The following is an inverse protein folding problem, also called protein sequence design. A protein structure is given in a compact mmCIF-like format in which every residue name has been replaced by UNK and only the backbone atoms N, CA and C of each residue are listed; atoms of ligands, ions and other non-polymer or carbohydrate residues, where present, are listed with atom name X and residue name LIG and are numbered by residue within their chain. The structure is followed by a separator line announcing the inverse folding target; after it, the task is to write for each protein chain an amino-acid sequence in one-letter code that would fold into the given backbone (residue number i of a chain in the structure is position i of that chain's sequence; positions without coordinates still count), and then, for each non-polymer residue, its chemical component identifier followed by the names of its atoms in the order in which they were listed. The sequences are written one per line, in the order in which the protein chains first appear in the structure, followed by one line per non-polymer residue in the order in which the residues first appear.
data_IF_016515006983
#
_entry.id   IF_016515006983
#
_cell.length_a   1.000
_cell.length_b   1.000
_cell.length_c   1.000
_cell.angle_alpha   90.00
_cell.angle_beta   90.00
_cell.angle_gamma   90.00
#
_symmetry.space_group_name_H-M   'P 1'
#
loop_
_entity.id
_entity.type
_entity.pdbx_description
1 polymer ?
#
# COMPACT_ATOMS: atom_id res chain seq x y z
N UNK A 1 21.38 2.09 31.75
CA UNK A 1 21.16 3.84 31.47
C UNK A 1 21.03 3.78 29.75
N UNK A 2 19.76 4.30 29.27
CA UNK A 2 19.67 4.32 28.37
C UNK A 2 17.73 4.42 27.60
N UNK A 3 17.06 4.99 28.39
CA UNK A 3 15.89 5.39 28.14
C UNK A 3 15.55 6.25 27.31
N UNK A 4 16.54 6.99 26.76
CA UNK A 4 15.94 8.58 25.99
C UNK A 4 16.04 8.68 24.52
N UNK A 5 15.35 7.42 23.84
CA UNK A 5 16.09 7.25 22.70
C UNK A 5 14.75 8.01 21.79
N UNK A 6 13.43 7.76 22.37
CA UNK A 6 12.34 7.81 21.10
C UNK A 6 10.89 8.89 21.79
N UNK A 7 11.18 9.60 23.12
CA UNK A 7 10.01 9.94 23.89
C UNK A 7 10.03 11.63 23.42
N UNK A 8 11.35 12.27 23.12
CA UNK A 8 11.86 13.38 22.88
C UNK A 8 11.89 14.72 22.22
N UNK A 9 10.89 14.20 21.07
CA UNK A 9 10.29 15.52 19.59
C UNK A 9 9.49 15.16 19.44
N UNK A 10 8.43 14.35 20.03
CA UNK A 10 6.94 14.41 19.31
C UNK A 10 6.35 15.71 19.30
N UNK A 11 6.87 16.70 18.95
CA UNK A 11 6.13 17.72 18.64
C UNK A 11 5.05 17.73 17.50
N UNK A 12 3.96 17.84 17.78
CA UNK A 12 2.69 18.14 16.47
C UNK A 12 3.25 17.30 14.74
N UNK A 13 2.97 16.36 14.38
CA UNK A 13 2.20 15.95 13.48
C UNK A 13 3.16 16.48 11.90
N UNK A 14 4.84 16.39 12.35
CA UNK A 14 5.66 16.60 10.75
C UNK A 14 5.40 15.98 9.85
N UNK A 15 4.24 15.90 8.44
CA UNK A 15 4.01 15.49 7.67
C UNK A 15 5.46 16.02 6.90
N UNK A 16 5.54 14.27 5.99
CA UNK A 16 7.08 14.44 4.99
C UNK A 16 6.54 14.48 4.00
N UNK A 17 6.41 15.61 2.85
CA UNK A 17 5.99 16.31 1.89
C UNK A 17 5.94 15.36 0.83
N UNK A 18 7.52 14.99 1.29
CA UNK A 18 7.95 13.82 -0.47
C UNK A 18 7.62 12.63 -0.58
N UNK A 19 6.93 12.22 0.47
CA UNK A 19 6.51 10.89 0.71
C UNK A 19 5.39 11.26 -0.22
N UNK A 20 4.00 11.72 -0.06
CA UNK A 20 3.25 12.17 -0.95
C UNK A 20 3.39 12.31 -2.96
N UNK A 21 4.20 12.98 -2.45
CA UNK A 21 5.32 12.76 -4.16
C UNK A 21 5.54 11.58 -4.56
N UNK A 22 6.45 10.85 -3.81
CA UNK A 22 7.06 9.33 -4.32
C UNK A 22 5.44 8.30 -4.37
N UNK A 23 4.40 8.36 -3.09
CA UNK A 23 3.39 7.63 -3.70
C UNK A 23 2.47 7.92 -4.67
N UNK A 24 2.48 9.45 -5.08
CA UNK A 24 1.55 9.60 -6.43
C UNK A 24 2.53 8.82 -7.64
N UNK A 25 3.76 9.25 -7.41
CA UNK A 25 4.44 8.80 -8.96
C UNK A 25 4.39 6.93 -8.57
N UNK A 26 4.31 6.21 -7.62
CA UNK A 26 4.27 4.76 -7.59
C UNK A 26 2.87 4.36 -7.86
N UNK A 27 1.61 5.23 -7.88
CA UNK A 27 0.53 5.15 -8.22
C UNK A 27 0.44 5.34 -9.85
N UNK A 28 0.45 5.90 -10.05
CA UNK A 28 0.95 6.38 -11.98
C UNK A 28 1.57 5.43 -12.09
N UNK A 29 2.76 5.02 -12.15
CA UNK A 29 3.27 3.51 -12.32
C UNK A 29 2.47 2.83 -12.24
N UNK A 30 1.87 1.91 -11.39
CA UNK A 30 0.90 0.98 -11.12
C UNK A 30 -0.40 1.14 -12.06
N UNK A 31 -0.85 2.55 -12.54
CA UNK A 31 -1.82 2.69 -13.85
C UNK A 31 -1.46 2.46 -14.81
N UNK A 32 0.08 3.18 -15.15
CA UNK A 32 0.02 2.97 -16.59
C UNK A 32 0.81 1.60 -16.68
N UNK A 33 1.19 1.04 -15.84
CA UNK A 33 1.33 -1.01 -16.19
C UNK A 33 -0.22 -1.30 -16.60
N UNK A 34 -1.19 -1.13 -15.25
CA UNK A 34 -2.44 -1.78 -16.02
C UNK A 34 -2.98 -1.25 -17.37
N UNK A 35 -3.17 -0.32 -17.73
CA UNK A 35 -3.44 0.32 -18.83
C UNK A 35 -2.88 -0.12 -20.29
N UNK A 36 -1.18 0.21 -19.83
CA UNK A 36 -0.45 0.05 -21.48
C UNK A 36 0.34 -1.51 -21.40
N UNK A 37 0.00 -2.01 -20.46
CA UNK A 37 0.89 -3.28 -20.50
C UNK A 37 0.04 -4.67 -20.03
N UNK A 38 -0.37 -4.94 -18.68
CA UNK A 38 -0.85 -5.75 -18.15
C UNK A 38 -2.38 -6.12 -18.51
N UNK A 39 -2.88 -5.64 -19.03
CA UNK A 39 -4.31 -5.14 -19.24
C UNK A 39 -4.50 -6.44 -20.81
N UNK A 40 -3.79 -6.29 -21.55
CA UNK A 40 -4.05 -6.66 -22.89
C UNK A 40 -2.82 -7.75 -22.72
N UNK A 41 -1.72 -7.37 -22.44
CA UNK A 41 -0.67 -8.87 -22.17
C UNK A 41 -1.33 -9.94 -21.22
N UNK A 42 -2.04 -9.76 -20.67
CA UNK A 42 -2.61 -11.01 -19.96
C UNK A 42 -4.05 -11.61 -20.64
N UNK A 43 -4.27 -11.25 -21.43
CA UNK A 43 -5.23 -11.68 -22.32
C UNK A 43 -6.85 -12.11 -22.14
N UNK A 44 -7.66 -11.51 -20.83
CA UNK A 44 -7.81 -11.71 -19.82
C UNK A 44 -8.58 -10.72 -19.42
N UNK A 45 -8.48 -9.22 -19.31
CA UNK A 45 -9.19 -7.82 -19.26
C UNK A 45 -9.32 -6.76 -20.18
N UNK A 46 -8.82 -6.92 -21.15
CA UNK A 46 -8.71 -5.45 -22.18
C UNK A 46 -8.83 -6.00 -23.37
N UNK A 47 -9.09 -6.24 -24.30
CA UNK A 47 -8.94 -6.12 -26.14
C UNK A 47 -7.95 -4.88 -26.67
N UNK A 48 -8.06 -3.79 -25.89
CA UNK A 48 -7.56 -2.74 -26.53
C UNK A 48 -5.70 -2.75 -26.11
N UNK A 49 -4.69 -2.45 -26.60
CA UNK A 49 -3.33 -2.94 -26.89
C UNK A 49 -2.78 -1.21 -26.88
N UNK A 50 -1.59 -0.79 -26.10
CA UNK A 50 -1.11 0.24 -25.88
C UNK A 50 0.49 0.14 -26.28
N UNK A 51 0.97 0.07 -27.46
CA UNK A 51 2.37 -0.75 -27.69
C UNK A 51 3.33 1.00 -27.33
N UNK A 52 3.01 1.89 -27.47
CA UNK A 52 3.73 3.20 -27.56
C UNK A 52 4.49 3.36 -25.89
N UNK A 53 3.39 2.74 -25.28
CA UNK A 53 4.16 3.18 -23.63
C UNK A 53 4.40 1.52 -23.37
N UNK A 54 4.08 0.58 -24.02
CA UNK A 54 4.49 -1.12 -23.44
C UNK A 54 5.36 -1.05 -22.58
N UNK A 55 6.90 -0.82 -23.52
CA UNK A 55 8.41 -0.53 -23.33
C UNK A 55 8.58 -0.11 -21.66
N UNK A 56 8.17 0.87 -21.28
CA UNK A 56 8.08 1.15 -20.26
C UNK A 56 7.40 1.23 -18.88
N UNK A 57 6.28 0.82 -19.19
CA UNK A 57 4.85 0.53 -18.34
C UNK A 57 4.62 -0.96 -18.20
N UNK A 58 5.59 -2.03 -18.75
CA UNK A 58 5.74 -3.61 -17.94
C UNK A 58 6.48 -3.22 -16.63
N UNK A 59 7.45 -2.26 -16.50
CA UNK A 59 7.74 -2.51 -15.40
C UNK A 59 7.35 -1.33 -13.99
N UNK A 60 5.50 -1.12 -14.15
CA UNK A 60 5.06 -0.37 -13.68
C UNK A 60 4.33 -0.29 -12.44
N UNK A 61 4.61 -2.16 -12.44
CA UNK A 61 3.99 -2.83 -11.51
C UNK A 61 4.56 -3.10 -9.87
N UNK A 62 6.23 -2.63 -10.62
CA UNK A 62 7.14 -2.48 -9.36
C UNK A 62 6.47 -1.27 -8.40
N UNK A 63 5.83 -0.13 -8.53
CA UNK A 63 5.38 0.87 -7.92
C UNK A 63 4.62 0.70 -6.30
N UNK A 64 3.85 -1.03 -6.48
CA UNK A 64 3.66 -1.78 -5.28
C UNK A 64 4.76 -1.44 -4.30
N UNK A 65 5.92 -2.19 -4.60
CA UNK A 65 7.34 -2.17 -3.85
C UNK A 65 7.76 -0.73 -2.93
N UNK A 66 7.61 0.58 -3.60
CA UNK A 66 7.60 1.24 -2.93
C UNK A 66 6.86 2.26 -2.56
N UNK A 67 5.34 1.49 -2.55
CA UNK A 67 4.59 1.69 -1.57
C UNK A 67 4.63 0.80 -0.34
N UNK A 68 4.81 -0.20 -0.39
CA UNK A 68 5.27 -0.73 1.14
C UNK A 68 6.70 -0.61 1.95
N UNK A 69 7.48 0.29 0.75
CA UNK A 69 8.68 1.06 1.89
C UNK A 69 8.14 1.95 2.17
N UNK A 70 6.86 2.84 1.84
CA UNK A 70 6.59 3.72 2.54
C UNK A 70 5.52 3.95 3.67
N UNK A 71 4.86 2.66 3.25
CA UNK A 71 3.87 2.27 4.27
C UNK A 71 5.22 1.92 5.59
N UNK A 72 5.81 1.08 5.48
CA UNK A 72 6.74 1.19 6.45
C UNK A 72 7.19 2.00 6.87
N UNK A 73 7.76 3.22 6.63
CA UNK A 73 8.15 4.67 7.21
C UNK A 73 7.13 4.83 8.00
N UNK A 74 5.59 5.35 7.18
CA UNK A 74 5.13 6.18 7.65
C UNK A 74 4.05 5.79 8.68
N UNK A 75 4.14 3.85 9.48
CA UNK A 75 3.36 3.25 10.11
C UNK A 75 4.28 3.11 11.34
N UNK A 76 5.47 3.19 11.18
CA UNK A 76 5.91 3.19 12.75
C UNK A 76 6.43 4.68 13.05
N UNK A 77 6.28 5.67 12.42
CA UNK A 77 6.21 7.10 12.38
C UNK A 77 5.11 6.77 13.30
N UNK A 78 3.63 6.70 12.98
CA UNK A 78 2.70 6.69 13.68
C UNK A 78 2.62 6.05 14.61
N UNK A 79 3.13 5.18 14.49
CA UNK A 79 3.13 3.76 15.98
C UNK A 79 4.48 4.61 17.25
N UNK A 80 5.37 5.29 16.62
CA UNK A 80 6.29 5.75 17.48
C UNK A 80 5.31 6.17 18.75
N UNK A 81 4.65 6.94 18.76
CA UNK A 81 3.69 7.68 19.81
C UNK A 81 3.10 6.46 21.25
N UNK A 82 2.97 5.32 20.69
CA UNK A 82 2.85 4.07 21.58
C UNK A 82 1.42 4.02 22.27
N UNK A 83 0.48 4.70 21.24
CA UNK A 83 -1.22 4.29 21.49
C UNK A 83 -1.49 3.72 20.60
N UNK A 84 -1.89 2.32 20.74
CA UNK A 84 -2.72 1.39 19.55
C UNK A 84 -4.13 1.70 19.66
N UNK A 85 -4.79 2.36 20.10
CA UNK A 85 -6.22 3.09 20.05
C UNK A 85 -5.63 4.18 18.72
N UNK A 86 -4.94 5.31 19.16
CA UNK A 86 -4.47 5.71 18.35
C UNK A 86 -4.40 5.58 16.86
N UNK A 87 -3.53 4.63 16.86
CA UNK A 87 -3.21 3.80 15.55
C UNK A 87 -3.90 2.86 14.79
N UNK A 88 -4.40 2.50 15.22
CA UNK A 88 -5.48 2.02 15.03
C UNK A 88 -6.81 2.73 14.49
N UNK A 89 -7.58 3.62 15.25
CA UNK A 89 -8.27 4.49 14.82
C UNK A 89 -7.82 5.69 13.51
N UNK A 90 -6.87 5.85 13.40
CA UNK A 90 -5.90 6.71 12.81
C UNK A 90 -5.96 5.63 11.19
N UNK A 91 -5.47 4.61 11.19
CA UNK A 91 -5.39 3.94 10.05
C UNK A 91 -6.96 3.34 9.09
N UNK A 92 -7.55 2.82 10.41
CA UNK A 92 -9.18 2.54 9.90
C UNK A 92 -10.31 3.85 9.30
N UNK A 93 -9.69 5.32 9.58
CA UNK A 93 -10.43 6.62 9.63
C UNK A 93 -9.44 7.13 8.08
N UNK A 94 -8.66 6.11 7.63
CA UNK A 94 -7.98 6.83 6.50
C UNK A 94 -8.36 5.73 5.47
N UNK A 95 -8.71 4.61 5.41
CA UNK A 95 -9.02 3.78 4.55
C UNK A 95 -10.33 3.41 4.26
N UNK A 96 -11.05 3.01 4.97
CA UNK A 96 -12.26 2.36 4.89
C UNK A 96 -12.80 3.27 4.45
N UNK A 97 -13.38 4.65 4.40
CA UNK A 97 -14.94 5.66 4.08
C UNK A 97 -14.17 5.72 2.62
N UNK A 98 -12.94 5.98 1.74
CA UNK A 98 -12.77 6.04 0.97
C UNK A 98 -12.76 4.95 -0.09
N UNK A 99 -12.03 3.62 0.51
CA UNK A 99 -12.49 2.36 0.21
C UNK A 99 -14.10 2.02 -0.36
N UNK A 100 -14.63 1.74 1.07
CA UNK A 100 -16.27 1.68 0.64
C UNK A 100 -16.97 2.48 -0.62
N UNK A 101 -16.40 3.66 -0.76
CA UNK A 101 -17.02 4.60 -1.80
C UNK A 101 -16.32 3.62 -3.25
N UNK A 102 -14.83 3.34 -3.61
CA UNK A 102 -14.82 2.62 -4.67
C UNK A 102 -14.89 1.46 -4.39
N UNK A 103 -15.15 0.50 -3.97
CA UNK A 103 -15.23 -0.72 -4.18
C UNK A 103 -16.78 -1.01 -4.17
N UNK A 104 -17.85 0.11 -3.67
CA UNK A 104 -19.29 0.42 -3.99
C UNK A 104 -19.02 0.57 -5.60
N UNK A 105 -18.43 1.92 -6.11
CA UNK A 105 -18.42 1.92 -7.38
C UNK A 105 -17.59 1.28 -8.29
N UNK A 106 -16.65 0.41 -8.12
CA UNK A 106 -16.19 -0.82 -9.00
C UNK A 106 -16.95 -2.04 -9.03
N UNK A 107 -18.20 -2.23 -8.12
CA UNK A 107 -19.11 -3.02 -7.94
C UNK A 107 -20.28 -2.83 -9.16
N UNK A 108 -20.57 -1.98 -8.82
CA UNK A 108 -21.65 -1.18 -9.25
C UNK A 108 -20.89 -0.70 -11.11
N UNK A 109 -20.12 -0.66 -11.82
CA UNK A 109 -19.49 -0.45 -12.82
C UNK A 109 -19.12 -2.27 -13.07
N UNK A 110 -19.13 -3.48 -12.47
CA UNK A 110 -19.00 -4.04 -12.75
C UNK A 110 -20.32 -4.99 -13.56
N UNK A 111 -21.28 -4.62 -12.45
CA UNK A 111 -22.90 -4.93 -12.56
C UNK A 111 -23.48 -4.47 -14.20
N UNK A 112 -23.01 -3.20 -14.54
CA UNK A 112 -23.56 -2.24 -15.18
C UNK A 112 -22.98 -2.60 -16.60
N UNK A 113 -21.53 -2.61 -16.75
CA UNK A 113 -20.54 -2.38 -17.90
C UNK A 113 -19.45 -3.47 -17.75
N UNK A 114 -19.86 -4.69 -16.84
CA UNK A 114 -18.77 -5.77 -16.76
C UNK A 114 -18.21 -6.69 -17.75
N UNK A 115 -19.32 -6.79 -18.62
CA UNK A 115 -19.51 -7.79 -20.19
C UNK A 115 -19.25 -9.15 -19.60
N UNK A 116 -18.64 -10.06 -20.30
CA UNK A 116 -18.36 -11.65 -19.87
C UNK A 116 -17.23 -11.19 -19.36
N UNK A 117 -16.52 -10.63 -19.32
CA UNK A 117 -14.71 -10.48 -18.68
C UNK A 117 -14.62 -9.94 -16.98
N UNK A 118 -15.75 -9.69 -16.40
CA UNK A 118 -16.40 -8.91 -14.94
C UNK A 118 -17.17 -9.15 -14.69
N UNK A 119 -17.08 -10.37 -13.21
CA UNK A 119 -17.63 -10.48 -12.73
C UNK A 119 -17.77 -10.72 -11.13
N UNK A 120 -18.58 -10.28 -10.39
CA UNK A 120 -18.66 -10.56 -8.83
C UNK A 120 -20.12 -10.58 -8.40
N UNK A 121 -20.09 -11.41 -7.50
CA UNK A 121 -21.58 -11.79 -6.68
C UNK A 121 -21.77 -10.67 -5.80
N UNK A 122 -22.41 -10.68 -4.68
CA UNK A 122 -23.31 -9.57 -3.91
C UNK A 122 -22.13 -9.97 -2.93
N UNK A 123 -21.97 -11.26 -2.09
CA UNK A 123 -21.62 -11.78 -1.24
C UNK A 123 -19.86 -11.74 -1.36
N UNK A 124 -19.43 -11.43 -2.42
CA UNK A 124 -17.74 -11.15 -2.84
C UNK A 124 -17.79 -10.14 -2.42
N UNK A 125 -19.05 -8.64 -2.92
CA UNK A 125 -18.64 -7.50 -2.22
C UNK A 125 -19.12 -6.82 -0.74
N UNK A 126 -19.48 -8.00 -0.24
CA UNK A 126 -19.77 -7.76 0.88
C UNK A 126 -18.70 -7.86 2.08
N UNK A 127 -18.12 -8.86 1.45
CA UNK A 127 -16.68 -9.55 2.02
C UNK A 127 -15.48 -8.58 1.65
N UNK A 128 -15.74 -8.16 0.55
CA UNK A 128 -14.57 -7.56 0.25
C UNK A 128 -14.39 -5.27 1.16
N UNK A 129 -16.05 -5.30 1.39
CA UNK A 129 -16.17 -4.02 2.16
C UNK A 129 -15.16 -4.35 3.35
N UNK A 130 -15.12 -5.48 4.10
CA UNK A 130 -14.47 -5.67 4.93
C UNK A 130 -12.62 -5.29 4.96
N UNK A 131 -12.55 -5.41 3.82
CA UNK A 131 -11.12 -5.84 3.22
C UNK A 131 -9.79 -7.05 4.09
N UNK A 132 -11.05 -8.12 4.63
CA UNK A 132 -10.14 -9.18 4.98
C UNK A 132 -10.80 -10.71 4.49
N UNK A 133 -10.80 -10.38 3.19
CA UNK A 133 -10.68 -11.29 1.59
C UNK A 133 -10.45 -12.34 1.42
N UNK A 134 -8.59 -11.97 1.83
CA UNK A 134 -7.60 -12.44 1.92
C UNK A 134 -7.96 -13.96 2.74
N UNK A 135 -8.30 -13.12 3.85
CA UNK A 135 -7.87 -14.35 5.06
C UNK A 135 -9.39 -15.20 5.08
N UNK A 136 -10.35 -15.18 4.48
CA UNK A 136 -11.33 -15.77 4.00
C UNK A 136 -11.21 -16.66 2.64
N UNK A 137 -10.66 -16.64 2.14
CA UNK A 137 -9.99 -16.92 0.54
C UNK A 137 -10.56 -16.15 -0.80
N UNK A 138 -11.39 -15.45 -0.26
CA UNK A 138 -12.58 -14.68 -1.15
C UNK A 138 -12.03 -14.20 -2.07
N UNK A 139 -11.93 -14.19 -3.48
CA UNK A 139 -11.41 -13.01 -4.67
C UNK A 139 -11.68 -11.47 -4.20
N UNK A 140 -10.38 -10.74 -4.40
CA UNK A 140 -10.84 -9.32 -4.75
C UNK A 140 -11.86 -9.07 -6.07
N UNK A 141 -12.40 -8.03 -5.56
CA UNK A 141 -13.36 -7.48 -6.55
C UNK A 141 -12.63 -6.66 -7.38
N UNK A 142 -11.47 -6.32 -7.27
CA UNK A 142 -10.57 -5.38 -8.14
C UNK A 142 -9.29 -6.21 -7.64
N UNK A 143 -8.25 -6.21 -8.91
CA UNK A 143 -6.92 -7.04 -8.65
C UNK A 143 -6.34 -6.16 -7.77
N UNK A 144 -6.22 -4.70 -7.39
CA UNK A 144 -5.57 -4.38 -6.84
C UNK A 144 -5.61 -3.92 -5.31
N UNK A 145 -7.05 -4.17 -4.78
CA UNK A 145 -6.91 -4.56 -3.69
C UNK A 145 -6.07 -5.61 -2.92
N UNK A 146 -5.32 -6.53 -3.48
CA UNK A 146 -4.41 -7.44 -2.82
C UNK A 146 -3.36 -6.97 -2.24
N UNK A 147 -2.81 -5.57 -2.42
CA UNK A 147 -1.40 -4.84 -1.93
C UNK A 147 -2.14 -4.38 -0.76
N UNK A 148 -3.34 -4.21 -0.72
CA UNK A 148 -4.06 -3.16 0.90
C UNK A 148 -4.31 -4.33 1.96
N UNK A 149 -4.64 -5.65 1.73
CA UNK A 149 -4.42 -6.48 2.22
C UNK A 149 -3.38 -6.85 2.95
N UNK A 150 -2.23 -7.13 2.06
CA UNK A 150 -1.01 -6.99 2.55
C UNK A 150 -0.80 -6.00 3.82
N UNK A 151 -1.27 -4.52 3.72
CA UNK A 151 -0.90 -3.82 4.58
C UNK A 151 -1.59 -3.63 5.78
N UNK A 152 -3.22 -4.43 5.39
CA UNK A 152 -3.17 -4.89 6.95
C UNK A 152 -2.76 -5.58 7.62
N UNK A 153 -2.18 -7.06 7.21
CA UNK A 153 -1.32 -8.50 7.56
C UNK A 153 -0.80 -7.01 8.54
N UNK A 154 0.17 -6.11 7.60
CA UNK A 154 1.31 -5.34 8.71
C UNK A 154 0.99 -4.26 9.72
N UNK A 155 0.04 -4.12 9.65
CA UNK A 155 -0.57 -3.27 10.88
C UNK A 155 -0.99 -3.84 11.56
N UNK A 156 -1.50 -5.06 11.09
CA UNK A 156 -2.20 -6.01 12.57
C UNK A 156 -0.60 -6.47 12.89
N UNK A 157 0.88 -6.97 12.26
CA UNK A 157 2.01 -6.85 13.25
C UNK A 157 2.28 -5.52 14.45
N UNK A 158 2.35 -4.50 13.36
CA UNK A 158 2.32 -2.98 14.47
C UNK A 158 1.73 -2.76 15.61
N UNK A 159 0.55 -3.47 15.37
CA UNK A 159 -0.62 -3.06 16.48
C UNK A 159 -0.46 -4.30 17.43
N UNK A 160 -0.12 -5.61 17.31
CA UNK A 160 0.60 -6.28 18.21
C UNK A 160 1.45 -6.01 18.77
N UNK A 161 3.10 -5.53 18.40
CA UNK A 161 4.04 -4.62 19.27
C UNK A 161 3.58 -3.60 19.62
N UNK A 162 2.51 -2.73 19.85
CA UNK A 162 2.00 -1.77 20.33
C UNK A 162 0.99 -2.54 21.47
N UNK A 163 0.18 -3.27 21.50
CA UNK A 163 -0.34 -4.11 22.49
C UNK A 163 0.91 -4.48 23.77
N UNK A 164 1.81 -5.09 22.97
CA UNK A 164 2.92 -5.81 24.22
C UNK A 164 3.82 -5.07 24.43
N UNK A 165 3.62 -3.52 24.20
CA UNK A 165 4.26 -1.90 24.68
C UNK A 165 5.92 -2.55 24.30
N UNK A 166 6.14 -2.75 23.20
CA UNK A 166 7.33 -3.47 22.81
C UNK A 166 7.91 -2.38 21.49
N UNK A 167 7.02 -1.47 21.32
CA UNK A 167 7.53 -0.26 19.99
C UNK A 167 8.86 0.18 20.45
N UNK A 168 9.26 0.41 21.94
CA UNK A 168 10.56 1.33 22.28
C UNK A 168 11.97 0.20 21.64
N UNK A 169 11.41 -1.03 21.48
CA UNK A 169 12.46 -2.13 21.16
C UNK A 169 12.03 -2.40 19.45
N UNK A 170 11.89 -1.36 18.67
CA UNK A 170 11.32 -1.46 17.21
C UNK A 170 12.53 -2.36 16.43
N UNK A 171 14.36 -1.61 16.69
CA UNK A 171 15.41 -1.86 15.83
C UNK A 171 15.49 -3.32 16.27
N UNK A 172 15.15 -3.89 17.13
CA UNK A 172 15.11 -5.34 17.47
C UNK A 172 14.35 -6.01 16.77
N UNK A 173 12.79 -5.94 17.19
CA UNK A 173 12.23 -6.66 16.18
C UNK A 173 11.66 -6.37 14.74
N UNK A 174 12.52 -5.75 13.99
CA UNK A 174 13.11 -5.33 12.98
C UNK A 174 14.01 -6.36 12.33
N UNK A 175 15.43 -6.31 13.22
CA UNK A 175 16.00 -6.78 13.14
C UNK A 175 15.44 -8.30 13.08
N UNK A 176 15.24 -8.95 14.03
CA UNK A 176 14.37 -10.50 14.18
C UNK A 176 13.33 -10.53 12.72
N UNK A 177 12.64 -9.81 12.57
CA UNK A 177 11.89 -9.89 11.08
C UNK A 177 12.80 -10.21 10.15
N UNK A 178 13.41 -9.18 9.80
CA UNK A 178 14.58 -9.36 8.78
C UNK A 178 15.28 -10.61 9.04
N UNK A 179 15.92 -11.29 9.71
CA UNK A 179 16.58 -12.86 10.41
C UNK A 179 15.49 -13.53 9.98
N UNK A 180 14.05 -13.38 10.16
CA UNK A 180 12.65 -14.65 10.19
C UNK A 180 13.02 -14.77 8.70
N UNK A 181 12.59 -13.79 7.62
CA UNK A 181 12.89 -13.81 6.23
C UNK A 181 13.77 -14.34 5.87
N UNK A 182 15.26 -14.43 6.46
CA UNK A 182 16.09 -14.92 5.27
C UNK A 182 16.14 -16.54 5.97
N UNK A 183 16.09 -16.32 7.03
CA UNK A 183 15.78 -18.25 7.36
C UNK A 183 14.88 -19.08 6.64
N UNK A 184 13.57 -17.72 6.21
CA UNK A 184 12.42 -18.74 5.37
C UNK A 184 12.87 -18.82 3.93
N UNK A 185 13.50 -18.30 3.92
CA UNK A 185 13.91 -17.83 2.34
C UNK A 185 14.54 -19.54 2.10
N UNK A 186 15.74 -20.15 3.29
CA UNK A 186 16.33 -20.88 2.89
C UNK A 186 15.06 -22.53 3.12
N UNK A 187 14.48 -22.11 4.64
CA UNK A 187 13.48 -23.51 5.06
C UNK A 187 11.88 -22.69 4.80
N UNK A 188 11.53 -22.88 3.81
CA UNK A 188 10.06 -22.63 3.13
C UNK A 188 9.19 -22.71 4.31
N UNK A 189 7.93 -22.26 4.80
CA UNK A 189 7.24 -22.30 5.83
C UNK A 189 6.09 -21.46 5.56
N UNK A 190 4.65 -22.51 4.88
CA UNK A 190 3.57 -21.17 4.23
C UNK A 190 3.00 -20.46 5.38
N UNK A 191 2.80 -21.21 6.43
CA UNK A 191 2.12 -19.99 7.57
C UNK A 191 2.66 -19.11 7.63
N UNK A 192 3.77 -19.32 8.39
CA UNK A 192 5.13 -18.32 8.40
C UNK A 192 4.88 -17.02 7.70
N UNK A 193 5.63 -17.58 6.49
CA UNK A 193 5.31 -16.85 5.22
C UNK A 193 4.75 -15.97 5.25
N UNK A 194 3.31 -16.17 4.83
CA UNK A 194 2.27 -15.52 4.93
C UNK A 194 1.79 -14.29 6.48
N UNK A 195 2.00 -15.26 7.10
CA UNK A 195 1.76 -14.10 8.50
C UNK A 195 2.80 -13.17 9.00
N UNK A 196 3.81 -13.18 8.04
CA UNK A 196 5.10 -12.46 8.40
C UNK A 196 5.79 -11.78 7.19
N UNK A 197 4.85 -12.00 6.09
CA UNK A 197 4.45 -11.04 5.07
C UNK A 197 6.12 -11.57 3.94
N UNK A 198 6.84 -12.44 4.20
CA UNK A 198 8.01 -12.55 4.08
C UNK A 198 8.68 -12.03 2.44
N UNK A 199 7.35 -11.88 1.72
CA UNK A 199 7.46 -12.00 0.21
C UNK A 199 7.55 -10.05 -0.32
N UNK A 200 7.17 -9.39 0.88
CA UNK A 200 7.22 -7.57 0.88
C UNK A 200 8.15 -7.67 2.09
N UNK A 201 8.70 -7.96 3.06
CA UNK A 201 8.96 -7.88 4.28
C UNK A 201 10.15 -7.02 3.91
N UNK A 202 11.16 -6.96 2.81
CA UNK A 202 12.63 -6.48 2.59
C UNK A 202 11.70 -5.22 2.74
N UNK A 203 10.88 -4.95 1.95
CA UNK A 203 10.54 -3.31 1.40
C UNK A 203 9.97 -2.40 2.87
N UNK A 204 9.10 -3.70 3.70
CA UNK A 204 8.46 -2.61 4.92
C UNK A 204 9.12 -2.19 6.11
N UNK A 205 10.49 -3.42 6.03
CA UNK A 205 11.81 -3.31 7.00
C UNK A 205 12.10 -1.78 6.58
N UNK A 206 12.84 -2.32 5.18
CA UNK A 206 13.70 -0.68 4.86
C UNK A 206 13.12 0.43 4.85
N UNK A 207 11.75 0.30 4.66
CA UNK A 207 11.04 1.50 5.22
C UNK A 207 10.46 2.41 6.85
N UNK A 208 11.22 1.15 7.75
CA UNK A 208 10.86 1.40 9.07
C UNK A 208 12.04 1.73 9.35
N UNK A 209 13.30 1.05 9.23
CA UNK A 209 14.82 1.09 9.38
C UNK A 209 14.88 2.94 8.64
N UNK A 210 14.32 3.62 7.59
CA UNK A 210 14.38 4.87 6.88
C UNK A 210 14.10 5.43 7.55
N UNK A 211 12.92 4.84 8.52
CA UNK A 211 12.23 6.17 9.62
C UNK A 211 12.82 6.04 10.73
N UNK A 212 13.91 5.13 11.32
CA UNK A 212 14.43 5.50 12.35
C UNK A 212 15.99 5.96 12.13
N UNK A 213 16.61 5.79 11.14
CA UNK A 213 17.36 6.49 10.19
C UNK A 213 17.03 8.19 10.18
N UNK A 214 15.98 8.31 10.02
CA UNK A 214 15.19 9.50 10.12
C UNK A 214 15.30 10.36 11.43
N UNK A 215 14.39 9.82 12.33
CA UNK A 215 14.21 9.74 13.97
C UNK A 215 15.43 10.33 14.54
N UNK A 216 16.25 8.99 14.36
CA UNK A 216 17.37 8.81 15.19
C UNK A 216 18.99 8.57 14.88
N UNK A 217 19.37 8.90 13.83
CA UNK A 217 20.82 9.04 12.74
C UNK A 217 20.88 7.64 12.14
N UNK A 218 21.64 7.76 11.25
CA UNK A 218 22.45 6.86 10.93
C UNK A 218 23.15 6.04 11.99
N UNK A 219 23.38 4.40 11.78
CA UNK A 219 24.42 3.83 12.50
C UNK A 219 24.53 2.39 11.61
N UNK A 220 25.96 1.65 11.86
CA UNK A 220 26.22 0.46 11.29
C UNK A 220 25.16 -0.67 10.77
N UNK A 221 24.25 -0.71 12.04
CA UNK A 221 23.66 -1.73 12.21
C UNK A 221 22.34 -1.08 11.21
N UNK A 222 22.10 -0.12 10.91
CA UNK A 222 20.79 -0.10 10.32
C UNK A 222 20.74 0.30 8.98
N UNK A 223 22.11 0.55 8.83
CA UNK A 223 23.00 0.37 7.38
C UNK A 223 22.99 -1.16 7.16
N UNK A 224 23.75 -1.86 7.67
CA UNK A 224 23.73 -3.01 7.22
C UNK A 224 22.04 -3.68 7.35
N UNK A 225 21.15 -3.63 7.93
CA UNK A 225 20.10 -4.04 7.50
C UNK A 225 19.42 -3.42 6.80
N UNK A 226 19.35 -2.22 6.25
CA UNK A 226 19.22 -1.80 4.45
C UNK A 226 19.61 -2.34 3.47
N UNK A 227 21.54 -2.89 3.46
CA UNK A 227 21.72 -3.59 2.83
C UNK A 227 21.54 -4.87 2.32
N UNK A 228 21.26 -5.35 4.03
CA UNK A 228 20.46 -6.89 3.80
C UNK A 228 19.17 -6.94 3.07
N UNK A 229 18.02 -5.74 3.22
CA UNK A 229 17.04 -5.50 2.28
C UNK A 229 17.36 -5.43 1.08
N UNK A 230 18.10 -4.92 0.66
CA UNK A 230 18.13 -4.30 -0.71
C UNK A 230 18.76 -5.74 -1.51
N UNK A 231 19.84 -6.57 -0.64
CA UNK A 231 19.92 -7.61 -1.26
C UNK A 231 18.74 -8.91 -1.37
N UNK A 232 17.63 -8.78 -0.69
CA UNK A 232 16.48 -9.77 -0.49
C UNK A 232 15.90 -9.20 -1.59
N UNK A 233 15.71 -8.23 -1.66
CA UNK A 233 14.58 -7.35 -2.31
C UNK A 233 14.93 -7.65 -3.86
N UNK A 234 16.22 -7.41 -4.03
CA UNK A 234 16.90 -7.77 -5.70
C UNK A 234 16.79 -9.09 -6.03
N UNK A 235 16.84 -10.12 -4.93
CA UNK A 235 17.21 -11.44 -5.14
C UNK A 235 15.64 -11.95 -5.73
N UNK A 236 14.77 -11.71 -4.77
CA UNK A 236 13.32 -11.96 -4.97
C UNK A 236 12.64 -11.51 -6.35
N UNK A 237 12.91 -10.24 -6.30
CA UNK A 237 12.48 -9.21 -7.74
C UNK A 237 13.03 -10.21 -8.87
N UNK A 238 14.72 -10.38 -8.92
CA UNK A 238 15.06 -11.35 -10.26
C UNK A 238 14.87 -12.69 -10.30
N UNK A 239 14.88 -13.55 -9.23
CA UNK A 239 13.69 -14.64 -9.48
C UNK A 239 12.59 -15.04 -9.62
N UNK A 240 11.79 -14.18 -9.31
CA UNK A 240 10.86 -14.09 -9.87
C UNK A 240 10.11 -13.38 -11.23
N UNK A 241 11.20 -13.01 -12.11
CA UNK A 241 11.37 -12.80 -13.57
C UNK A 241 10.82 -13.72 -14.10
N UNK A 242 11.76 -14.89 -14.22
CA UNK A 242 11.01 -15.68 -15.35
C UNK A 242 9.82 -16.44 -15.44
N UNK A 243 8.86 -16.64 -14.54
CA UNK A 243 8.04 -16.32 -14.20
C UNK A 243 6.99 -15.51 -14.82
N UNK A 244 7.43 -14.07 -14.39
CA UNK A 244 6.75 -13.18 -14.95
C UNK A 244 7.01 -13.22 -16.74
N UNK A 245 7.63 -12.97 -17.13
CA UNK A 245 8.22 -13.41 -18.41
C UNK A 245 7.61 -14.13 -19.18
N UNK A 246 7.23 -15.13 -18.53
CA UNK A 246 6.59 -16.47 -19.26
C UNK A 246 4.96 -16.18 -18.94
N UNK A 247 4.86 -15.35 -18.01
CA UNK A 247 3.32 -15.47 -17.97
C UNK A 247 2.43 -14.34 -18.81
N UNK A 248 3.36 -13.84 -19.17
CA UNK A 248 2.93 -12.80 -20.12
C UNK A 248 3.68 -11.99 -21.65
N UNK A 249 4.56 -13.53 -21.78
CA UNK A 249 5.38 -13.73 -23.35
C UNK A 249 6.12 -12.40 -23.51
N UNK A 250 6.73 -11.78 -22.44
CA UNK A 250 7.25 -10.91 -22.57
C UNK A 250 8.76 -10.54 -21.78
N UNK A 251 10.04 -9.68 -22.19
CA UNK A 251 11.17 -10.12 -21.78
C UNK A 251 11.38 -8.76 -20.68
N UNK A 252 12.04 -9.31 -19.93
CA UNK A 252 12.23 -7.88 -18.80
C UNK A 252 13.72 -7.52 -18.79
N UNK A 253 14.48 -6.32 -18.83
CA UNK A 253 15.59 -5.92 -18.78
C UNK A 253 16.12 -6.11 -17.19
N UNK A 254 17.15 -7.19 -16.37
CA UNK A 254 17.54 -7.23 -15.13
C UNK A 254 18.30 -6.06 -14.66
N UNK A 255 18.43 -5.43 -15.57
CA UNK A 255 19.46 -4.25 -15.28
C UNK A 255 18.71 -2.67 -15.00
N UNK A 256 17.47 -2.70 -15.87
CA UNK A 256 16.20 -1.77 -15.17
C UNK A 256 15.32 -2.33 -14.34
N UNK A 257 15.34 -3.47 -14.21
CA UNK A 257 14.71 -3.93 -12.74
C UNK A 257 15.97 -3.84 -11.02
N UNK A 258 16.73 -3.98 -11.47
CA UNK A 258 17.94 -3.51 -10.28
C UNK A 258 18.15 -1.83 -9.84
N UNK A 259 18.39 -1.20 -11.58
CA UNK A 259 17.95 0.18 -11.48
C UNK A 259 16.79 1.54 -10.44
N UNK A 260 15.86 0.21 -10.88
CA UNK A 260 14.24 0.81 -10.44
C UNK A 260 14.54 0.27 -8.70
N UNK A 261 14.52 -1.03 -8.53
CA UNK A 261 14.94 -0.86 -6.68
C UNK A 261 16.00 -0.63 -6.27
N UNK A 262 16.94 0.14 -6.88
CA UNK A 262 18.21 0.66 -6.00
C UNK A 262 17.44 1.97 -6.23
N UNK A 263 17.05 2.74 -7.23
CA UNK A 263 16.15 4.15 -7.27
C UNK A 263 15.46 4.00 -5.84
N UNK A 264 14.73 3.34 -5.68
CA UNK A 264 13.61 3.64 -4.17
C UNK A 264 14.34 3.58 -3.12
N UNK A 265 15.07 2.87 -2.63
CA UNK A 265 16.52 2.87 -1.95
C UNK A 265 17.44 4.30 -1.65
N UNK A 266 17.49 5.14 -2.63
CA UNK A 266 18.64 6.13 -2.60
C UNK A 266 17.01 6.94 -2.34
N UNK A 267 15.94 7.00 -3.23
CA UNK A 267 14.81 8.42 -2.68
C UNK A 267 15.00 8.53 -1.48
N UNK A 268 14.52 7.38 -0.68
CA UNK A 268 13.98 6.87 0.70
C UNK A 268 14.98 7.50 1.38
N UNK A 269 16.34 7.19 0.97
CA UNK A 269 17.56 7.04 1.93
C UNK A 269 17.77 8.97 1.91
N UNK A 270 17.60 9.74 0.59
CA UNK A 270 17.40 10.78 0.85
C UNK A 270 16.36 11.68 1.57
N UNK A 271 15.42 11.09 1.54
CA UNK A 271 14.12 11.59 2.46
C UNK A 271 14.57 11.53 3.88
N UNK A 272 15.15 10.06 4.13
CA UNK A 272 15.86 9.69 5.47
C UNK A 272 16.96 10.73 5.86
N UNK A 273 17.65 11.22 5.19
CA UNK A 273 18.77 11.72 5.27
C UNK A 273 18.49 13.69 5.51
N UNK A 274 17.43 13.57 5.07
CA UNK A 274 16.88 15.17 4.89
C UNK A 274 17.69 16.00 3.72
N UNK A 275 17.97 14.98 3.18
CA UNK A 275 18.91 16.02 1.72
C UNK A 275 18.25 15.95 0.64
N UNK A 276 16.45 16.59 0.54
CA UNK A 276 16.13 16.63 -0.76
C UNK A 276 16.14 18.17 -0.50
N UNK A 277 15.62 17.92 -1.96
CA UNK A 277 15.41 20.02 -2.27
C UNK A 277 14.10 20.26 -2.05
N UNK A 278 14.48 21.74 -2.27
CA UNK A 278 13.22 22.32 -2.21
C UNK A 278 12.11 22.47 -2.93
N UNK A 279 11.74 21.87 -4.24
CA UNK A 279 10.84 21.25 -5.05
C UNK A 279 10.30 20.51 -4.53
N UNK A 280 10.74 19.05 -3.94
CA UNK A 280 10.46 17.49 -2.79
C UNK A 280 10.03 18.28 -1.83
N UNK A 281 10.28 19.37 -0.96
CA UNK A 281 9.65 19.79 -0.28
C UNK A 281 8.30 20.70 0.08
N UNK A 282 7.84 21.11 -1.62
CA UNK A 282 6.85 21.71 -2.00
C UNK A 282 5.80 20.96 -1.44
N UNK A 283 4.35 21.59 -1.08
CA UNK A 283 3.41 20.69 -0.84
C UNK A 283 2.54 19.85 -1.64
N UNK A 284 2.65 19.00 -1.88
CA UNK A 284 2.42 17.69 -2.52
C UNK A 284 0.89 17.19 -1.89
N UNK A 285 0.22 17.84 -1.42
CA UNK A 285 -1.15 17.40 -0.95
C UNK A 285 -2.21 16.88 -1.35
N UNK A 286 -2.46 17.66 -2.66
CA UNK A 286 -3.32 17.13 -3.34
C UNK A 286 -3.24 15.81 -4.30
N UNK A 287 -1.51 16.03 -4.64
CA UNK A 287 -1.01 14.45 -5.14
C UNK A 287 -1.16 13.88 -4.35
N UNK A 288 -1.02 13.44 -3.08
CA UNK A 288 -0.85 12.42 -2.18
C UNK A 288 -2.36 12.13 -1.54
N UNK A 289 -3.38 12.90 -1.72
CA UNK A 289 -5.07 12.93 -1.44
C UNK A 289 -4.80 12.30 -2.64
N UNK A 290 -4.88 12.19 -4.22
CA UNK A 290 -5.88 11.87 -4.96
C UNK A 290 -5.27 10.31 -5.22
N UNK A 291 -4.24 10.23 -4.40
CA UNK A 291 -3.32 8.63 -4.70
C UNK A 291 -3.96 7.59 -4.26
N UNK A 292 -4.80 7.69 -3.34
CA UNK A 292 -5.27 6.48 -2.68
C UNK A 292 -6.37 6.05 -3.46
N UNK A 293 -7.69 7.11 -3.84
CA UNK A 293 -9.00 6.77 -4.49
C UNK A 293 -8.51 6.63 -6.11
N UNK A 294 -7.66 7.38 -6.35
CA UNK A 294 -6.75 6.91 -8.12
C UNK A 294 -6.28 5.25 -8.16
N UNK A 295 -5.53 5.19 -6.89
CA UNK A 295 -5.18 3.16 -7.00
C UNK A 295 -6.47 2.44 -6.68
N UNK A 296 -7.24 3.00 -5.69
CA UNK A 296 -8.98 2.10 -5.76
C UNK A 296 -9.30 2.11 -7.08
N UNK A 297 -9.44 3.30 -7.88
CA UNK A 297 -10.51 2.69 -9.35
C UNK A 297 -9.87 2.46 -10.60
N UNK A 298 -8.95 2.68 -10.54
CA UNK A 298 -8.20 2.47 -11.85
C UNK A 298 -8.30 1.19 -12.32
N UNK A 299 -7.94 0.27 -11.63
CA UNK A 299 -8.01 -0.81 -12.51
C UNK A 299 -9.03 -1.58 -13.48
N UNK A 300 -9.82 -2.48 -12.91
CA UNK A 300 -10.86 -2.83 -13.73
C UNK A 300 -11.81 -1.80 -13.88
N UNK A 301 -12.61 -0.50 -13.35
CA UNK A 301 -13.24 0.40 -14.07
C UNK A 301 -12.61 0.74 -15.62
N UNK A 302 -11.29 1.02 -15.40
CA UNK A 302 -10.56 1.20 -16.31
C UNK A 302 -10.28 0.76 -17.90
N UNK A 303 -10.45 -0.59 -17.21
CA UNK A 303 -10.03 -1.63 -18.12
C UNK A 303 -11.51 -2.06 -19.16
N UNK A 304 -12.92 -2.06 -18.48
CA UNK A 304 -14.29 -1.87 -18.73
C UNK A 304 -14.29 -0.73 -20.01
N UNK A 305 -13.78 0.05 -19.34
CA UNK A 305 -14.08 2.08 -20.20
C UNK A 305 -13.51 1.48 -21.10
N UNK A 306 -12.05 0.98 -21.48
CA UNK A 306 -11.49 0.51 -22.20
C UNK A 306 -12.07 -0.35 -23.90
N UNK A 307 -12.61 -1.73 -22.86
CA UNK A 307 -13.56 -2.51 -23.54
C UNK A 307 -14.42 -2.25 -24.56
N UNK A 308 -15.07 -0.88 -23.67
CA UNK A 308 -16.24 -0.17 -24.59
C UNK A 308 -16.17 0.44 -25.15
N UNK A 309 -15.59 1.45 -24.91
CA UNK A 309 -14.86 2.60 -25.72
C UNK A 309 -14.09 2.42 -26.92
N UNK A 310 -13.17 1.81 -26.52
CA UNK A 310 -12.29 1.44 -27.49
C UNK A 310 -12.53 0.78 -29.66
N UNK A 311 -13.56 0.07 -29.72
CA UNK A 311 -14.31 -0.39 -30.80
C UNK A 311 -14.64 0.95 -31.57
N UNK A 312 -15.25 1.62 -31.08
CA UNK A 312 -15.51 2.97 -31.75
C UNK A 312 -14.98 4.20 -32.09
N UNK A 313 -13.77 4.17 -30.79
CA UNK A 313 -12.93 5.16 -30.62
C UNK A 313 -11.42 5.05 -30.79
N UNK A 314 -10.71 6.48 -31.04
CA UNK A 314 -9.44 6.19 -31.19
C UNK A 314 -8.43 5.79 -29.99
N UNK A 315 -7.45 4.73 -29.76
CA UNK A 315 -7.04 4.51 -28.30
C UNK A 315 -6.61 5.52 -28.08
N UNK A 316 -5.76 6.57 -28.27
CA UNK A 316 -5.03 7.51 -27.68
C UNK A 316 -6.16 8.46 -26.67
N UNK A 317 -7.26 8.64 -27.35
CA UNK A 317 -8.61 9.33 -26.71
C UNK A 317 -9.05 8.42 -25.55
N UNK A 318 -8.81 7.40 -25.89
CA UNK A 318 -9.57 6.13 -24.69
C UNK A 318 -8.39 6.08 -23.91
N UNK A 319 -7.51 6.25 -24.06
CA UNK A 319 -6.41 5.93 -22.61
C UNK A 319 -6.20 7.33 -22.32
N UNK A 320 -6.19 8.37 -22.82
CA UNK A 320 -5.67 9.32 -22.02
C UNK A 320 -7.29 10.12 -21.42
N UNK A 321 -8.39 10.04 -22.08
CA UNK A 321 -9.90 10.51 -21.36
C UNK A 321 -9.86 9.36 -20.15
N UNK A 322 -9.66 8.12 -20.38
CA UNK A 322 -10.29 7.30 -18.91
C UNK A 322 -9.13 7.63 -17.78
N UNK A 323 -8.07 7.83 -18.49
CA UNK A 323 -7.00 8.54 -17.07
C UNK A 323 -7.81 10.00 -16.36
N UNK A 324 -8.31 10.24 -17.38
CA UNK A 324 -8.19 11.58 -17.00
C UNK A 324 -9.80 11.32 -15.98
N UNK A 325 -10.49 10.63 -16.47
CA UNK A 325 -12.34 10.39 -15.76
C UNK A 325 -11.64 10.10 -14.57
N UNK A 326 -10.73 8.69 -14.40
CA UNK A 326 -10.21 8.16 -13.29
C UNK A 326 -9.69 9.42 -12.14
N UNK A 327 -8.77 10.16 -12.79
CA UNK A 327 -8.60 11.44 -11.85
C UNK A 327 -9.92 12.33 -11.29
N UNK A 328 -10.74 12.61 -12.16
CA UNK A 328 -11.53 13.38 -11.88
C UNK A 328 -12.52 12.77 -10.65
N UNK A 329 -12.60 11.13 -11.13
CA UNK A 329 -13.71 10.15 -9.97
C UNK A 329 -12.81 10.52 -8.61
N UNK A 330 -11.27 10.34 -8.91
CA UNK A 330 -10.44 10.25 -7.33
C UNK A 330 -10.56 11.44 -6.62
N UNK A 331 -10.60 12.33 -7.47
CA UNK A 331 -10.60 13.58 -7.01
C UNK A 331 -12.35 14.11 -6.50
N UNK A 332 -13.17 13.54 -7.02
CA UNK A 332 -14.73 13.80 -6.42
C UNK A 332 -14.82 12.80 -5.16
N UNK A 333 -14.27 11.81 -5.36
CA UNK A 333 -13.92 10.79 -3.94
C UNK A 333 -13.48 11.58 -3.10
N UNK A 334 -11.95 12.17 -3.00
CA UNK A 334 -11.47 12.95 -2.00
C UNK A 334 -11.89 13.75 -1.95
N UNK A 335 -12.71 15.04 -2.29
CA UNK A 335 -13.46 15.71 -2.05
C UNK A 335 -14.85 15.67 -1.30
N UNK A 336 -15.45 14.73 -1.52
CA UNK A 336 -17.04 14.72 -0.96
C UNK A 336 -16.63 13.83 -0.02
N UNK A 337 -15.92 12.59 -0.01
CA UNK A 337 -15.52 11.47 1.34
C UNK A 337 -14.68 11.63 2.12
N UNK A 338 -13.41 11.97 1.70
CA UNK A 338 -11.95 12.41 3.08
C UNK A 338 -12.25 13.67 3.55
N UNK A 339 -12.57 14.35 2.55
CA UNK A 339 -12.14 15.96 3.18
C UNK A 339 -13.30 16.28 4.20
N UNK A 340 -14.72 15.82 3.85
CA UNK A 340 -15.97 16.11 4.94
C UNK A 340 -16.44 14.86 5.90
N UNK A 341 -15.96 13.68 5.60
CA UNK A 341 -16.55 12.70 6.62
C UNK A 341 -15.01 11.60 7.61
N UNK A 342 -14.15 12.17 7.01
CA UNK A 342 -12.81 12.04 8.09
C UNK A 342 -12.89 12.33 9.17
N UNK A 343 -12.89 13.70 9.66
CA UNK A 343 -13.14 13.49 11.26
C UNK A 343 -14.53 13.22 12.19
N UNK A 344 -15.46 13.15 11.28
CA UNK A 344 -16.48 12.91 11.79
C UNK A 344 -16.53 11.12 12.16
N UNK A 345 -15.62 10.80 11.22
CA UNK A 345 -15.30 8.66 11.19
C UNK A 345 -14.50 8.62 12.26
N UNK A 346 -13.48 9.50 12.17
CA UNK A 346 -12.53 9.70 13.58
C UNK A 346 -13.41 9.36 15.04
N UNK A 347 -14.49 10.65 15.12
CA UNK A 347 -15.07 10.89 16.55
C UNK A 347 -15.97 9.30 16.15
N UNK A 348 -16.55 8.86 15.56
CA UNK A 348 -17.30 7.85 15.47
C UNK A 348 -16.74 6.74 16.06
N UNK A 349 -15.39 6.27 15.65
CA UNK A 349 -14.58 5.31 15.84
C UNK A 349 -13.54 5.12 17.13
N UNK A 350 -13.62 6.32 17.54
CA UNK A 350 -13.24 7.15 19.25
C UNK A 350 -14.70 6.72 19.90
N UNK A 351 -15.33 6.96 19.64
CA UNK A 351 -16.91 6.79 20.43
C UNK A 351 -17.40 5.07 20.27
N UNK A 352 -17.27 4.14 19.27
CA UNK A 352 -17.35 2.82 19.63
C UNK A 352 -16.33 2.37 20.14
N UNK A 353 -14.86 2.43 20.44
CA UNK A 353 -14.05 2.24 21.10
C UNK A 353 -14.36 2.39 22.61
N UNK A 354 -14.81 3.47 22.81
CA UNK A 354 -14.93 4.11 24.38
C UNK A 354 -16.46 2.77 25.30
N UNK A 355 -17.53 3.10 24.32
CA UNK A 355 -18.44 2.28 24.02
C UNK A 355 -18.05 0.48 24.67
N UNK A 356 -17.52 0.27 23.50
CA UNK A 356 -17.11 -0.91 23.69
C UNK A 356 -16.36 -1.40 25.15
N UNK A 357 -15.22 -0.49 25.76
CA UNK A 357 -14.68 -0.63 26.86
C UNK A 357 -15.32 -0.42 27.81
N UNK A 358 -16.73 0.40 27.52
CA UNK A 358 -17.74 0.45 28.86
C UNK A 358 -18.37 -1.13 29.29
N UNK A 359 -19.31 -1.36 28.18
CA UNK A 359 -19.45 -2.82 27.89
C UNK A 359 -18.64 -3.89 28.83
N UNK A 360 -17.28 -4.10 28.49
CA UNK A 360 -16.53 -4.61 28.75
C UNK A 360 -16.41 -4.44 30.51
N UNK A 361 -16.15 -2.91 31.28
CA UNK A 361 -15.70 -2.88 32.22
C UNK A 361 -17.57 -3.35 32.93
N UNK A 362 -18.57 -3.18 32.61
CA UNK A 362 -19.58 -3.61 33.12
C UNK A 362 -20.37 -5.25 33.28
N UNK A 363 -19.27 -5.96 32.55
CA UNK A 363 -19.17 -7.20 32.33
C UNK A 363 -18.30 -7.76 33.66
N UNK A 364 -17.46 -6.96 33.15
CA UNK A 364 -16.10 -7.76 34.52
C UNK A 364 -16.50 -6.82 35.82
N UNK A 365 -17.35 -5.81 35.95
CA UNK A 365 -18.44 -5.57 37.29
C UNK A 365 -18.77 -6.37 37.72
N UNK A 366 -19.58 -7.26 37.32
CA UNK A 366 -20.64 -8.39 37.15
C UNK A 366 -20.34 -9.37 38.42
N UNK A 367 -20.01 -8.63 39.86
CA UNK A 367 -20.90 -8.87 41.24
C UNK A 367 -21.74 -10.04 40.38
N UNK A 368 -21.56 -11.04 40.54
CA UNK A 368 -23.04 -12.08 40.77
C UNK A 368 -23.21 -12.02 42.31
N UNK A 369 -24.42 -11.24 42.10
CA UNK A 369 -25.55 -10.94 42.97
C UNK A 369 -26.39 -12.11 42.92
#
# INVERSE_FOLDING_TARGET
MGKEGLSGRCSGGQRVNEIDLLRFVAAMAVVFYHYAFRGFAGGDRTTMAYPLLESVAKYGFMGVELFFMISGFVILMTAANGSLRKFVVSRIARLYPAFWVCCSLTFLAILLIGGPRFSATFMQYLVNMTMLNGFVRVASIDGVYWSLFVEIQFYAMVSAVLMLGLISRAQALLLAWLAATVALAIVPNPVLRFLLITDYAPYFIAGAVFYLVWSSGANGVRCGMLAACLGLALRDALGGLPLFEQRYDTRMSRGTVVAIIVSYFVAMGMVALRWTGPLLRRRWLLAGALTYPLYLLHQNIGYMIFNLAHPALDPHLVFWGTLALVLFASWLVHAGVERRYTGQFMRACDGAVDAGAGLLRRVGTGRWR
#
